data_IF_372603898344
#
_entry.id   IF_372603898344
#
_cell.length_a   1.000
_cell.length_b   1.000
_cell.length_c   1.000
_cell.angle_alpha   90.00
_cell.angle_beta   90.00
_cell.angle_gamma   90.00
#
_symmetry.space_group_name_H-M   'P 1'
#
loop_
_entity.id
_entity.type
_entity.pdbx_description
1 polymer ?
#
# COMPACT_ATOMS: atom_id res chain seq x y z
N UNK A 1 40.99 10.34 4.78
CA UNK A 1 40.22 11.62 3.90
C UNK A 1 38.58 11.65 3.43
N UNK A 2 37.64 12.21 3.84
CA UNK A 2 36.36 12.14 3.86
C UNK A 2 36.26 12.44 2.34
N UNK A 3 36.12 12.18 1.22
CA UNK A 3 35.69 12.32 -0.44
C UNK A 3 34.27 13.23 -0.14
N UNK A 4 34.27 14.48 -0.24
CA UNK A 4 32.79 15.38 0.03
C UNK A 4 32.43 15.08 -0.76
N UNK A 5 31.33 14.31 -0.86
CA UNK A 5 30.44 14.48 -2.22
C UNK A 5 29.57 15.79 -2.57
N UNK A 6 30.08 16.69 -3.29
CA UNK A 6 28.96 17.74 -3.55
C UNK A 6 27.71 17.66 -4.53
N UNK A 7 26.84 17.68 -3.42
CA UNK A 7 25.83 17.39 -4.31
C UNK A 7 25.02 19.02 -4.85
N UNK A 8 25.07 18.67 -6.58
CA UNK A 8 24.94 19.67 -6.69
C UNK A 8 23.19 19.79 -6.98
N UNK A 9 22.51 20.76 -6.69
CA UNK A 9 20.95 20.73 -6.66
C UNK A 9 20.81 21.90 -7.80
N UNK A 10 20.87 21.21 -8.69
CA UNK A 10 19.91 21.72 -10.31
C UNK A 10 18.40 21.86 -10.29
N UNK A 11 17.67 23.11 -10.31
CA UNK A 11 16.07 23.08 -10.08
C UNK A 11 16.20 22.82 -12.24
N UNK A 12 15.80 21.32 -12.27
CA UNK A 12 15.27 21.31 -13.35
C UNK A 12 14.11 22.39 -13.59
N UNK A 13 13.37 23.34 -14.76
CA UNK A 13 12.58 23.94 -15.02
C UNK A 13 11.90 22.91 -15.52
N UNK A 14 10.82 22.79 -14.95
CA UNK A 14 9.82 21.79 -15.89
C UNK A 14 9.31 21.01 -14.74
N UNK A 15 9.27 20.85 -13.46
CA UNK A 15 9.02 20.46 -12.64
C UNK A 15 7.64 20.33 -11.75
N UNK A 16 6.55 20.86 -12.31
CA UNK A 16 5.48 21.39 -11.85
C UNK A 16 4.59 20.18 -12.13
N UNK A 17 5.14 19.31 -12.01
CA UNK A 17 4.10 18.17 -11.99
C UNK A 17 3.60 17.99 -10.44
N UNK A 18 2.22 18.37 -10.60
CA UNK A 18 1.24 18.13 -9.27
C UNK A 18 1.21 16.90 -8.54
N UNK A 19 1.86 17.03 -7.72
CA UNK A 19 1.81 15.49 -6.70
C UNK A 19 0.27 15.36 -6.26
N UNK A 20 0.21 13.83 -6.59
CA UNK A 20 -1.20 13.37 -6.43
C UNK A 20 -1.58 13.63 -4.61
N UNK A 21 -2.31 14.55 -4.27
CA UNK A 21 -2.74 14.52 -3.04
C UNK A 21 -2.67 12.91 -1.76
N UNK A 22 -1.91 13.16 -0.78
CA UNK A 22 -1.73 12.18 0.04
C UNK A 22 -2.78 12.04 0.78
N UNK A 23 -3.30 10.92 0.61
CA UNK A 23 -4.76 9.86 1.60
C UNK A 23 -4.57 10.45 2.80
N UNK A 24 -5.70 10.78 3.69
CA UNK A 24 -5.47 11.18 5.14
C UNK A 24 -5.50 8.99 5.89
N UNK A 25 -4.99 9.39 6.97
CA UNK A 25 -4.96 7.93 7.46
C UNK A 25 -6.47 7.18 7.60
N UNK A 26 -7.32 7.91 8.15
CA UNK A 26 -8.96 7.60 8.27
C UNK A 26 -9.81 7.21 7.03
N UNK A 27 -8.96 7.64 5.94
CA UNK A 27 -9.57 7.58 4.09
C UNK A 27 -9.00 6.46 4.18
N UNK A 28 -8.49 5.46 4.34
CA UNK A 28 -7.75 4.73 3.74
C UNK A 28 -7.87 3.37 4.37
N UNK A 29 -9.45 3.03 3.79
CA UNK A 29 -9.45 1.15 4.58
C UNK A 29 -8.49 0.30 4.05
N UNK A 30 -8.36 -0.34 5.50
CA UNK A 30 -7.33 -1.11 5.40
C UNK A 30 -8.35 -2.78 5.31
N UNK A 31 -8.37 -2.78 4.29
CA UNK A 31 -8.98 -4.09 3.84
C UNK A 31 -8.20 -5.53 3.98
N UNK A 32 -7.18 -5.48 3.86
CA UNK A 32 -6.09 -6.72 3.41
C UNK A 32 -5.74 -6.58 4.78
N UNK A 33 -6.38 -7.63 5.66
CA UNK A 33 -5.58 -7.97 6.77
C UNK A 33 -4.66 -9.27 6.36
N UNK A 34 -3.84 -9.21 7.73
CA UNK A 34 -3.39 -10.79 7.95
C UNK A 34 -3.80 -11.87 8.04
N UNK A 35 -3.80 -13.39 7.81
CA UNK A 35 -4.44 -13.87 8.21
C UNK A 35 -3.37 -14.81 9.11
N UNK A 36 -2.18 -14.07 9.72
CA UNK A 36 -1.89 -15.05 10.02
C UNK A 36 -1.85 -15.17 11.54
N UNK A 37 -1.75 -16.18 12.44
CA UNK A 37 -1.49 -16.44 13.71
C UNK A 37 -1.02 -15.29 14.59
N UNK A 38 -1.36 -13.81 15.95
CA UNK A 38 -0.97 -13.61 16.11
C UNK A 38 -0.45 -12.29 14.93
N UNK A 39 -0.44 -12.49 13.67
CA UNK A 39 -0.51 -11.07 13.45
C UNK A 39 -1.86 -10.08 13.16
N UNK A 40 -2.09 -8.69 13.62
CA UNK A 40 -3.26 -8.08 13.60
C UNK A 40 -3.29 -6.57 12.47
N UNK A 41 -2.08 -6.96 12.09
CA UNK A 41 -1.69 -5.74 10.78
C UNK A 41 -2.95 -5.94 9.36
N UNK A 42 -3.51 -5.14 9.27
CA UNK A 42 -4.01 -4.83 8.19
C UNK A 42 -3.76 -3.32 7.30
N UNK A 43 -3.78 -3.43 5.64
CA UNK A 43 -3.05 -3.01 4.60
C UNK A 43 -4.17 -2.53 3.73
N UNK A 44 -3.82 -1.20 3.29
CA UNK A 44 -4.86 -0.68 1.95
C UNK A 44 -4.75 -1.26 0.62
N UNK A 45 -3.56 -1.70 0.34
CA UNK A 45 -3.32 -2.47 -0.88
C UNK A 45 -2.54 -3.87 -0.57
N UNK A 46 -3.33 -5.10 -1.50
CA UNK A 46 -2.53 -6.22 -1.20
C UNK A 46 -1.21 -6.07 -1.58
N UNK A 47 -0.25 -5.25 -2.04
CA UNK A 47 1.00 -5.30 -2.41
C UNK A 47 1.63 -5.10 -1.45
N UNK A 48 0.92 -4.23 0.04
CA UNK A 48 1.45 -4.16 0.81
C UNK A 48 1.45 -5.05 1.96
N UNK A 49 -0.02 -5.69 1.99
CA UNK A 49 -0.16 -6.94 2.76
C UNK A 49 1.09 -7.96 2.12
N UNK A 50 1.48 -8.13 0.68
CA UNK A 50 2.19 -9.54 -0.01
C UNK A 50 3.59 -8.91 0.81
N UNK A 51 4.16 -7.49 0.50
CA UNK A 51 5.42 -7.48 1.22
C UNK A 51 5.43 -7.81 2.71
N UNK A 52 4.24 -7.17 3.66
CA UNK A 52 4.51 -8.02 4.63
C UNK A 52 4.39 -9.41 5.25
N UNK A 53 3.77 -10.16 3.88
CA UNK A 53 3.87 -11.27 4.42
C UNK A 53 5.18 -12.24 4.08
N UNK A 54 6.14 -11.89 2.97
CA UNK A 54 7.12 -12.02 2.41
C UNK A 54 8.46 -11.55 3.44
N UNK A 55 8.22 -10.33 4.07
CA UNK A 55 9.15 -10.15 5.17
C UNK A 55 9.03 -10.68 6.30
N UNK A 56 7.51 -10.84 6.97
CA UNK A 56 7.53 -11.73 8.22
C UNK A 56 7.27 -12.83 8.00
N UNK A 57 7.62 -13.36 7.11
CA UNK A 57 7.63 -15.07 6.95
C UNK A 57 6.02 -15.57 7.54
N UNK A 58 5.25 -14.57 7.09
CA UNK A 58 3.60 -15.65 7.40
C UNK A 58 3.00 -16.15 6.26
N UNK A 59 4.14 -17.24 5.97
CA UNK A 59 3.68 -18.12 4.55
C UNK A 59 3.72 -17.39 3.33
N UNK A 60 2.92 -18.17 2.59
CA UNK A 60 2.85 -17.84 1.10
C UNK A 60 2.41 -16.85 0.58
N UNK A 61 3.07 -15.86 -0.52
CA UNK A 61 2.75 -14.68 -0.92
C UNK A 61 0.94 -14.57 -1.50
N UNK A 62 0.15 -14.21 -1.01
CA UNK A 62 -1.05 -14.17 -1.42
C UNK A 62 -1.96 -13.42 -2.70
N UNK A 63 -2.70 -14.20 -3.12
CA UNK A 63 -2.73 -14.46 -4.50
C UNK A 63 -3.71 -13.25 -4.82
N UNK A 64 -3.98 -12.66 -6.21
CA UNK A 64 -4.93 -11.78 -6.74
C UNK A 64 -6.04 -12.39 -6.23
N UNK A 65 -6.40 -13.26 -6.82
CA UNK A 65 -7.25 -14.38 -7.34
C UNK A 65 -8.02 -14.72 -5.86
N UNK A 66 -7.67 -14.91 -4.78
CA UNK A 66 -8.25 -15.15 -3.21
C UNK A 66 -8.97 -13.25 -3.02
N UNK A 67 -8.70 -12.72 -3.57
CA UNK A 67 -9.35 -11.06 -2.84
C UNK A 67 -10.36 -10.37 -4.43
N UNK A 68 -10.63 -11.67 -5.56
CA UNK A 68 -11.51 -11.45 -6.41
C UNK A 68 -12.82 -11.17 -5.85
N UNK A 69 -12.72 -12.15 -5.11
CA UNK A 69 -14.65 -12.22 -4.75
C UNK A 69 -14.71 -10.89 -3.08
N UNK A 70 -13.54 -10.83 -2.72
CA UNK A 70 -13.20 -9.60 -1.43
C UNK A 70 -13.67 -8.57 -2.03
N UNK A 71 -13.16 -8.01 -3.22
CA UNK A 71 -12.98 -6.78 -3.89
C UNK A 71 -14.54 -6.55 -4.62
N UNK A 72 -15.16 -7.95 -5.17
CA UNK A 72 -16.27 -7.95 -5.55
C UNK A 72 -17.37 -7.21 -4.60
N UNK A 73 -17.07 -7.74 -3.31
CA UNK A 73 -18.38 -7.81 -2.40
C UNK A 73 -17.91 -6.23 -1.58
N UNK A 74 -16.81 -5.68 -1.63
CA UNK A 74 -16.82 -4.70 -1.32
C UNK A 74 -17.31 -2.99 -2.20
N UNK A 75 -16.98 -3.62 -3.92
CA UNK A 75 -17.68 -2.70 -4.54
C UNK A 75 -19.18 -3.39 -4.17
N UNK A 76 -19.59 -3.45 -4.05
CA UNK A 76 -21.18 -4.18 -3.70
C UNK A 76 -21.41 -3.42 -2.50
N UNK A 77 -21.07 -3.42 -0.85
CA UNK A 77 -21.05 -2.58 -0.07
C UNK A 77 -21.25 -1.52 -0.32
N UNK A 78 -19.62 -0.77 -0.83
CA UNK A 78 -19.71 0.51 -1.08
C UNK A 78 -20.90 1.49 -1.61
N UNK A 79 -21.43 0.32 -3.10
CA UNK A 79 -22.58 0.67 -3.71
C UNK A 79 -23.70 1.05 -3.16
N UNK A 80 -24.08 -0.17 -2.16
CA UNK A 80 -25.13 -0.12 -1.16
C UNK A 80 -25.13 0.58 -0.08
N UNK A 81 -24.05 1.30 -0.01
CA UNK A 81 -23.86 2.51 1.36
C UNK A 81 -23.88 3.97 0.73
N UNK A 82 -24.03 3.98 -0.68
CA UNK A 82 -23.97 5.56 -1.42
C UNK A 82 -25.38 5.58 -2.08
#
# INVERSE_FOLDING_TARGET
DQTSKTYSFVSLPGNTVRKRPRRRYDEIERLYACNYQGCTKAYGTLNHLNAHVNMQKHGSKRHPNEFKELRKQWRKVKKEQE
#
